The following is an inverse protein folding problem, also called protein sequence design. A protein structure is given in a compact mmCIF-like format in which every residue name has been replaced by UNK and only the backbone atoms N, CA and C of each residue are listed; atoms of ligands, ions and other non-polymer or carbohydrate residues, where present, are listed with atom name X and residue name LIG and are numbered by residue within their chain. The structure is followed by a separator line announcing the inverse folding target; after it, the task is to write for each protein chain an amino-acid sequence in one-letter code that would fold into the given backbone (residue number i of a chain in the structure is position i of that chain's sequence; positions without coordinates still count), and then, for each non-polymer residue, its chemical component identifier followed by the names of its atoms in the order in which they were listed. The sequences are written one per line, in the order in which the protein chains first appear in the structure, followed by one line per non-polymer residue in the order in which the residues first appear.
data_IF_586931467385
#
_entry.id   IF_586931467385
#
_cell.length_a   1.000
_cell.length_b   1.000
_cell.length_c   1.000
_cell.angle_alpha   90.00
_cell.angle_beta   90.00
_cell.angle_gamma   90.00
#
_symmetry.space_group_name_H-M   'P 1'
#
loop_
_entity.id
_entity.type
_entity.pdbx_description
1 polymer ?
#
# COMPACT_ATOMS: atom_id res chain seq x y z
N UNK A 1 11.19 14.93 -30.59
CA UNK A 1 10.72 14.49 -29.77
C UNK A 1 9.27 13.50 -30.25
N UNK A 2 8.83 12.23 -30.06
CA UNK A 2 7.75 11.67 -30.93
C UNK A 2 6.39 12.38 -29.82
N UNK A 3 5.26 12.85 -30.40
CA UNK A 3 4.27 13.46 -29.46
C UNK A 3 3.86 12.55 -28.89
N UNK A 4 3.57 13.72 -27.14
CA UNK A 4 2.81 13.02 -26.30
C UNK A 4 1.55 12.56 -26.63
N UNK A 5 0.89 11.70 -25.57
CA UNK A 5 -0.36 10.99 -25.86
C UNK A 5 -1.13 11.18 -24.59
N UNK A 6 -2.42 11.10 -24.69
CA UNK A 6 -3.04 11.42 -23.19
C UNK A 6 -2.77 10.07 -22.06
N UNK A 7 -3.24 10.20 -20.99
CA UNK A 7 -2.59 8.80 -20.12
C UNK A 7 -3.48 7.94 -20.59
N UNK A 8 -5.24 7.82 -21.14
CA UNK A 8 -5.94 6.60 -21.59
C UNK A 8 -5.30 5.54 -22.53
N UNK A 9 -4.71 7.09 -23.72
CA UNK A 9 -4.08 5.67 -24.83
C UNK A 9 -2.61 5.37 -24.40
N UNK A 10 -1.63 5.80 -23.51
CA UNK A 10 -0.84 5.31 -22.80
C UNK A 10 -1.05 4.25 -22.70
N UNK A 11 -1.87 4.27 -21.75
CA UNK A 11 -1.92 2.92 -20.83
C UNK A 11 -2.89 1.76 -21.61
N UNK A 12 -3.61 2.08 -22.63
CA UNK A 12 -4.03 0.97 -23.48
C UNK A 12 -2.78 1.04 -24.32
N UNK A 13 -1.62 1.19 -24.84
CA UNK A 13 -1.08 1.02 -25.56
C UNK A 13 -0.23 -0.20 -24.94
N UNK A 14 0.04 0.45 -23.73
CA UNK A 14 1.21 -0.09 -22.74
C UNK A 14 0.59 -1.80 -22.42
N UNK A 15 -1.11 -1.87 -22.52
CA UNK A 15 -1.81 -3.12 -22.21
C UNK A 15 -1.68 -3.77 -23.25
N UNK A 16 -1.91 -2.87 -24.63
CA UNK A 16 -1.74 -3.64 -25.92
C UNK A 16 0.00 -4.66 -25.92
N UNK A 17 0.44 -3.98 -25.83
CA UNK A 17 2.30 -4.28 -25.72
C UNK A 17 2.07 -5.58 -24.83
N UNK A 18 1.63 -5.75 -23.95
CA UNK A 18 1.75 -6.70 -22.36
C UNK A 18 0.95 -8.11 -22.91
N UNK A 19 -0.33 -7.94 -23.52
CA UNK A 19 -0.99 -8.53 -24.01
C UNK A 19 -1.23 -9.01 -25.22
N UNK A 20 0.02 -8.40 -26.14
CA UNK A 20 0.35 -9.23 -27.51
C UNK A 20 0.80 -10.64 -26.94
N UNK A 21 0.52 -11.59 -28.38
CA UNK A 21 1.16 -12.56 -28.49
C UNK A 21 2.57 -12.92 -28.28
N UNK A 22 3.60 -13.93 -27.85
CA UNK A 22 4.75 -13.89 -27.56
C UNK A 22 5.52 -14.09 -28.69
N UNK A 23 4.89 -14.10 -30.03
CA UNK A 23 5.92 -13.87 -31.10
C UNK A 23 6.05 -12.28 -31.69
N UNK A 24 5.03 -11.71 -31.46
CA UNK A 24 4.78 -10.18 -31.49
C UNK A 24 5.33 -9.43 -30.57
N UNK A 25 5.35 -10.02 -29.09
CA UNK A 25 5.48 -8.90 -28.09
C UNK A 25 6.86 -8.64 -28.11
N UNK A 26 7.71 -7.25 -27.57
CA UNK A 26 8.76 -6.30 -27.85
C UNK A 26 9.31 -7.26 -26.54
N UNK A 27 11.13 -7.59 -26.84
CA UNK A 27 11.78 -8.14 -25.52
C UNK A 27 13.14 -7.02 -25.79
N UNK A 28 13.57 -7.18 -24.35
CA UNK A 28 12.69 -7.33 -23.32
C UNK A 28 11.23 -6.25 -22.68
N UNK A 29 10.28 -6.60 -22.37
CA UNK A 29 9.36 -5.50 -21.51
C UNK A 29 9.73 -5.01 -20.16
N UNK A 30 9.64 -3.82 -20.50
CA UNK A 30 10.15 -2.66 -19.11
C UNK A 30 8.42 -2.90 -18.18
N UNK A 31 8.64 -3.13 -17.45
CA UNK A 31 7.35 -3.64 -16.34
C UNK A 31 7.87 -2.46 -14.91
N UNK A 32 7.11 -1.56 -14.69
CA UNK A 32 6.97 -0.87 -13.08
C UNK A 32 6.08 -1.00 -12.55
N UNK A 33 6.20 -1.65 -11.25
CA UNK A 33 5.29 -2.14 -10.22
C UNK A 33 5.57 -1.82 -9.08
N UNK A 34 4.33 -1.52 -8.46
CA UNK A 34 4.00 -0.87 -6.91
C UNK A 34 4.13 -1.89 -6.19
N UNK A 35 4.35 -1.61 -4.57
CA UNK A 35 4.52 -2.71 -3.46
C UNK A 35 2.83 -3.68 -3.54
N UNK A 36 2.74 -4.85 -3.15
CA UNK A 36 2.06 -5.76 -2.65
C UNK A 36 0.19 -5.03 -2.05
N UNK A 37 0.79 -4.01 -1.73
CA UNK A 37 -0.56 -3.37 -0.72
C UNK A 37 -1.65 -2.61 -1.85
N UNK A 38 -0.37 -2.26 -2.67
CA UNK A 38 -0.93 -1.97 -4.01
C UNK A 38 -2.15 -0.34 -3.50
N UNK A 39 -1.28 0.31 -2.47
CA UNK A 39 -1.98 1.60 -2.17
C UNK A 39 -1.67 2.56 -3.51
N UNK A 40 -2.71 4.12 -3.00
CA UNK A 40 -2.40 5.07 -3.78
C UNK A 40 -1.02 5.42 -4.05
N UNK A 41 -0.07 5.34 -2.90
CA UNK A 41 0.84 5.61 -3.62
C UNK A 41 2.23 4.63 -4.69
N UNK A 42 1.60 3.42 -4.39
CA UNK A 42 2.50 2.64 -5.14
C UNK A 42 1.63 2.49 -6.92
N UNK A 43 0.26 2.68 -6.66
CA UNK A 43 -0.15 2.97 -7.77
C UNK A 43 -0.16 3.99 -8.99
N UNK A 44 -0.21 5.32 -7.74
CA UNK A 44 0.12 7.01 -8.90
C UNK A 44 1.56 6.39 -9.23
N UNK A 45 2.72 6.18 -8.32
CA UNK A 45 3.84 6.25 -8.65
C UNK A 45 3.72 5.36 -9.56
N UNK A 46 3.43 4.13 -9.82
CA UNK A 46 3.75 3.05 -11.44
C UNK A 46 3.56 3.96 -12.38
N UNK A 47 2.17 4.70 -12.72
CA UNK A 47 1.56 5.25 -13.20
C UNK A 47 2.52 6.42 -14.14
N UNK A 48 2.62 7.26 -13.35
CA UNK A 48 3.63 8.67 -13.43
C UNK A 48 5.34 8.48 -13.97
N UNK A 49 5.86 7.04 -13.45
CA UNK A 49 7.04 6.98 -13.31
C UNK A 49 6.95 6.48 -14.80
N UNK A 50 6.22 5.71 -15.14
CA UNK A 50 6.05 4.60 -16.41
C UNK A 50 5.91 5.81 -17.81
N UNK A 51 4.94 6.66 -17.59
CA UNK A 51 4.38 7.69 -18.34
C UNK A 51 5.77 8.60 -18.90
N UNK A 52 6.14 9.11 -18.03
CA UNK A 52 7.56 10.05 -17.64
C UNK A 52 8.53 9.08 -18.56
N UNK A 53 9.22 7.73 -18.20
CA UNK A 53 9.90 7.08 -18.92
C UNK A 53 9.85 6.77 -20.00
N UNK A 54 8.67 6.45 -20.50
CA UNK A 54 8.34 6.16 -21.79
C UNK A 54 8.57 7.88 -22.49
N UNK A 55 8.31 8.75 -22.46
CA UNK A 55 8.33 9.63 -23.72
C UNK A 55 9.48 10.62 -23.23
N UNK A 56 10.38 10.07 -21.83
CA UNK A 56 11.62 10.67 -22.31
C UNK A 56 12.52 9.58 -23.01
N UNK A 57 14.20 10.31 -23.39
CA UNK A 57 14.59 9.22 -24.10
C UNK A 57 15.43 8.44 -23.32
N UNK A 58 15.68 7.13 -23.52
CA UNK A 58 15.69 6.90 -25.48
C UNK A 58 14.07 6.24 -25.42
N UNK A 59 12.95 7.06 -24.80
CA UNK A 59 11.63 6.51 -25.42
C UNK A 59 11.00 4.82 -25.46
N UNK A 60 11.86 3.77 -24.49
CA UNK A 60 11.34 2.98 -24.01
C UNK A 60 9.90 2.95 -23.73
N UNK A 61 9.51 2.14 -24.14
CA UNK A 61 7.61 1.66 -23.46
C UNK A 61 8.35 0.97 -21.78
N UNK A 62 7.34 1.76 -20.75
CA UNK A 62 7.40 1.36 -19.23
C UNK A 62 6.15 0.93 -19.42
N UNK A 63 5.46 -0.06 -18.69
CA UNK A 63 4.22 -0.85 -18.23
C UNK A 63 3.88 -0.77 -17.48
N UNK A 64 3.21 0.46 -16.53
CA UNK A 64 2.79 0.14 -14.99
C UNK A 64 1.66 -0.99 -14.89
N UNK A 65 2.15 -1.50 -14.00
CA UNK A 65 1.46 -3.04 -12.91
C UNK A 65 0.74 -2.32 -12.05
N UNK A 66 -0.47 -2.52 -11.52
CA UNK A 66 -0.99 -2.52 -10.25
C UNK A 66 -0.60 -4.13 -9.65
N UNK A 67 0.12 -3.84 -8.43
CA UNK A 67 0.26 -5.54 -8.11
C UNK A 67 -0.89 -6.02 -6.98
N UNK A 68 -1.78 -6.13 -7.89
CA UNK A 68 -3.03 -6.73 -7.03
C UNK A 68 -3.84 -7.36 -8.50
N UNK A 69 -4.85 -8.53 -7.95
CA UNK A 69 -5.69 -9.04 -8.59
C UNK A 69 -7.07 -7.99 -9.68
N UNK A 70 -7.68 -7.96 -10.40
CA UNK A 70 -8.43 -6.51 -11.11
C UNK A 70 -9.65 -6.22 -10.10
N UNK A 71 -10.43 -7.73 -9.41
CA UNK A 71 -11.32 -7.56 -8.60
C UNK A 71 -11.43 -6.83 -7.39
N UNK A 72 -10.02 -6.60 -7.27
CA UNK A 72 -9.39 -6.00 -5.93
C UNK A 72 -9.15 -4.25 -6.01
N UNK A 73 -9.26 -4.14 -7.25
CA UNK A 73 -9.38 -2.44 -7.80
C UNK A 73 -10.21 -1.44 -6.86
N UNK A 74 -11.88 -2.36 -6.92
CA UNK A 74 -12.76 -1.83 -6.08
C UNK A 74 -12.73 -1.59 -4.74
N UNK A 75 -11.62 -2.03 -4.26
CA UNK A 75 -11.25 -1.90 -2.62
C UNK A 75 -10.14 -0.75 -2.28
N UNK A 76 -10.19 0.06 -3.61
CA UNK A 76 -9.35 1.26 -3.48
C UNK A 76 -9.93 2.00 -4.11
N UNK A 77 -10.94 2.67 -3.38
CA UNK A 77 -12.08 3.86 -3.29
C UNK A 77 -11.03 5.11 -3.81
N UNK A 78 -10.45 5.42 -3.11
CA UNK A 78 -9.50 6.70 -3.09
C UNK A 78 -8.95 6.92 -4.38
N UNK A 79 -8.16 5.52 -4.98
CA UNK A 79 -7.49 5.23 -6.28
C UNK A 79 -8.62 5.76 -7.44
N UNK A 80 -9.95 5.61 -7.63
CA UNK A 80 -10.96 5.83 -8.66
C UNK A 80 -10.71 7.14 -8.48
N UNK A 81 -10.78 7.95 -6.89
CA UNK A 81 -10.88 9.75 -7.05
C UNK A 81 -10.01 9.94 -7.51
N UNK A 82 -8.72 9.83 -7.44
CA UNK A 82 -7.52 10.23 -7.92
C UNK A 82 -7.64 10.11 -9.59
N UNK A 83 -7.88 9.10 -10.01
CA UNK A 83 -7.87 8.40 -11.23
C UNK A 83 -8.98 9.30 -11.93
N UNK A 84 -10.14 10.17 -11.50
CA UNK A 84 -11.32 10.83 -12.15
C UNK A 84 -10.80 12.15 -12.55
N UNK A 85 -9.79 12.58 -11.69
CA UNK A 85 -8.55 13.56 -11.88
C UNK A 85 -7.67 13.75 -12.68
N UNK A 86 -7.47 12.63 -13.33
CA UNK A 86 -6.94 12.69 -14.43
C UNK A 86 -7.72 11.85 -15.70
N UNK A 87 -8.57 11.97 -15.95
CA UNK A 87 -9.60 11.75 -16.75
C UNK A 87 -9.45 10.18 -16.66
N UNK A 88 -9.39 9.35 -16.13
CA UNK A 88 -8.82 7.87 -15.74
C UNK A 88 -10.10 6.79 -15.27
N UNK A 89 -10.14 5.65 -15.94
CA UNK A 89 -11.15 4.73 -14.51
C UNK A 89 -10.20 3.54 -14.46
N UNK A 90 -10.79 2.95 -12.93
CA UNK A 90 -10.03 2.09 -12.78
C UNK A 90 -9.89 1.09 -13.51
N UNK A 91 -10.84 0.75 -14.95
CA UNK A 91 -10.48 -0.15 -15.98
C UNK A 91 -9.30 -0.37 -16.89
N UNK A 92 -8.95 1.72 -16.89
CA UNK A 92 -7.84 1.85 -17.47
C UNK A 92 -6.25 1.26 -17.08
N UNK A 93 -6.53 0.77 -16.01
CA UNK A 93 -5.18 0.29 -14.80
C UNK A 93 -4.92 -1.05 -15.39
N UNK A 94 -3.26 -1.31 -15.72
CA UNK A 94 -3.10 -2.88 -15.77
C UNK A 94 -2.73 -3.70 -14.51
N UNK A 95 -3.15 -5.09 -14.38
CA UNK A 95 -3.35 -5.48 -13.30
C UNK A 95 -2.65 -6.43 -13.54
N UNK A 96 -2.41 -7.34 -11.99
CA UNK A 96 -1.47 -8.88 -11.99
C UNK A 96 -2.70 -9.56 -13.43
N UNK A 97 -3.80 -9.45 -13.19
CA UNK A 97 -4.66 -10.63 -14.80
C UNK A 97 -4.36 -10.23 -15.97
N UNK A 98 -3.84 -8.88 -15.86
CA UNK A 98 -3.18 -8.57 -17.39
C UNK A 98 -1.54 -9.36 -17.92
N UNK A 99 -0.87 -9.30 -16.90
CA UNK A 99 -0.04 -10.18 -16.91
C UNK A 99 0.04 -11.44 -17.49
N UNK A 100 0.71 -11.70 -18.67
CA UNK A 100 0.39 -13.18 -19.13
C UNK A 100 1.58 -14.26 -18.17
N UNK A 101 0.65 -15.60 -18.02
CA UNK A 101 1.26 -16.47 -17.44
C UNK A 101 2.67 -17.23 -18.08
N UNK A 102 2.21 -17.36 -19.24
CA UNK A 102 3.66 -17.56 -20.08
C UNK A 102 4.75 -16.94 -20.17
N UNK A 103 4.17 -15.22 -19.81
CA UNK A 103 5.78 -14.22 -19.79
C UNK A 103 6.73 -14.78 -18.77
N UNK A 104 7.73 -15.27 -20.09
CA UNK A 104 9.33 -15.59 -19.06
C UNK A 104 10.30 -14.53 -18.48
N UNK A 105 10.50 -15.12 -17.23
CA UNK A 105 11.78 -14.19 -16.70
C UNK A 105 12.52 -13.37 -17.42
N UNK A 106 13.23 -13.82 -18.08
CA UNK A 106 14.18 -13.73 -19.50
C UNK A 106 13.84 -11.92 -20.15
N UNK A 107 12.79 -12.50 -20.54
CA UNK A 107 11.96 -11.43 -21.80
C UNK A 107 11.30 -10.07 -21.11
N UNK A 108 12.12 -10.31 -19.55
CA UNK A 108 11.07 -8.82 -18.56
C UNK A 108 13.05 -8.42 -18.04
N UNK A 109 11.81 -7.35 -17.59
CA UNK A 109 12.87 -6.34 -16.68
C UNK A 109 11.98 -5.23 -15.71
N UNK A 110 12.00 -5.48 -14.49
CA UNK A 110 11.53 -5.10 -13.50
C UNK A 110 11.74 -3.47 -12.86
N UNK A 111 11.09 -2.37 -13.11
CA UNK A 111 11.72 -1.37 -12.05
C UNK A 111 10.46 -1.44 -10.91
N UNK A 112 11.26 -0.62 -9.75
CA UNK A 112 10.09 -1.18 -8.45
C UNK A 112 9.77 0.79 -7.76
N UNK A 113 9.17 0.84 -7.94
CA UNK A 113 8.22 2.18 -7.04
C UNK A 113 7.53 1.57 -5.47
N UNK A 114 7.90 2.76 -5.03
CA UNK A 114 7.07 2.31 -3.29
C UNK A 114 7.57 0.71 -2.34
N UNK A 115 8.76 -0.02 -2.90
CA UNK A 115 9.37 -0.63 -2.23
C UNK A 115 10.63 -1.24 -3.19
N UNK A 116 11.89 -1.73 -2.15
CA UNK A 116 12.60 -2.35 -2.65
C UNK A 116 12.67 -3.72 -2.62
N UNK A 117 11.90 -4.64 -3.11
CA UNK A 117 12.12 -5.72 -3.31
C UNK A 117 11.05 -6.48 -3.17
N UNK A 118 10.60 -7.22 -4.63
CA UNK A 118 9.56 -7.99 -5.24
C UNK A 118 8.96 -8.99 -4.06
N UNK A 119 7.97 -9.19 -3.78
CA UNK A 119 7.20 -10.51 -2.87
C UNK A 119 6.31 -11.35 -3.64
N UNK A 120 5.67 -12.29 -3.37
CA UNK A 120 4.97 -13.54 -3.46
C UNK A 120 5.55 -14.01 -4.90
N UNK A 121 4.39 -14.26 -5.58
CA UNK A 121 4.62 -14.39 -7.32
C UNK A 121 5.28 -13.90 -7.89
N UNK A 122 5.56 -12.85 -8.07
CA UNK A 122 6.73 -12.05 -8.69
C UNK A 122 7.79 -12.15 -8.32
N UNK A 123 7.95 -12.15 -6.71
CA UNK A 123 9.76 -12.74 -6.34
C UNK A 123 9.79 -13.88 -7.20
N UNK A 124 9.18 -14.90 -6.63
CA UNK A 124 9.31 -16.18 -7.32
C UNK A 124 9.83 -16.58 -8.44
N UNK A 125 9.38 -15.71 -9.72
CA UNK A 125 9.25 -16.04 -10.38
C UNK A 125 10.38 -14.42 -11.45
N UNK A 126 10.15 -13.40 -11.17
CA UNK A 126 11.42 -12.51 -11.72
C UNK A 126 12.31 -11.40 -10.57
N UNK A 127 12.04 -11.99 -9.47
CA UNK A 127 13.32 -11.62 -8.51
C UNK A 127 14.48 -11.23 -9.33
N UNK A 128 15.23 -12.04 -10.14
CA UNK A 128 16.56 -11.81 -11.07
C UNK A 128 16.43 -11.04 -11.83
N UNK A 129 15.43 -10.34 -12.45
CA UNK A 129 14.78 -9.73 -13.11
C UNK A 129 14.88 -7.94 -13.12
N UNK A 130 15.04 -7.65 -11.77
CA UNK A 130 15.12 -6.36 -10.89
C UNK A 130 15.91 -5.59 -11.40
N UNK A 131 15.70 -4.81 -12.46
CA UNK A 131 16.63 -3.42 -12.85
C UNK A 131 16.88 -2.24 -12.12
N UNK A 132 15.72 -1.54 -11.74
CA UNK A 132 15.98 -0.68 -10.51
C UNK A 132 14.97 -0.24 -9.83
N UNK A 133 15.14 0.72 -9.25
CA UNK A 133 14.18 1.35 -7.65
C UNK A 133 13.80 3.02 -7.61
N UNK A 134 12.70 3.35 -7.19
CA UNK A 134 12.55 4.68 -6.44
C UNK A 134 11.78 4.28 -5.11
N UNK A 135 11.91 4.20 -3.84
CA UNK A 135 11.08 3.92 -2.76
C UNK A 135 11.46 4.53 -1.46
N UNK A 136 11.04 4.85 -0.60
CA UNK A 136 11.05 5.23 0.65
C UNK A 136 11.09 4.34 1.59
N UNK A 137 10.97 3.04 1.55
CA UNK A 137 11.36 2.03 2.70
C UNK A 137 12.82 1.94 3.07
N UNK A 138 12.95 0.75 4.07
CA UNK A 138 14.16 0.67 4.60
C UNK A 138 14.69 -0.29 3.44
N UNK A 139 15.89 -0.19 3.16
CA UNK A 139 16.55 -1.09 1.93
C UNK A 139 16.55 -2.47 2.40
N UNK A 140 15.82 -3.44 1.39
CA UNK A 140 16.20 -4.61 1.80
C UNK A 140 17.63 -5.04 0.91
N UNK A 141 18.15 -4.54 0.38
CA UNK A 141 19.20 -4.87 -0.43
C UNK A 141 19.02 -6.12 -1.46
N UNK A 142 17.97 -6.14 -2.06
CA UNK A 142 17.42 -7.02 -3.01
C UNK A 142 17.76 -6.51 -4.57
N UNK A 143 17.57 -5.09 -4.49
CA UNK A 143 17.91 -4.31 -5.83
C UNK A 143 19.19 -4.31 -5.98
N UNK A 144 19.72 -4.73 -7.51
CA UNK A 144 21.30 -4.95 -7.29
C UNK A 144 21.66 -3.08 -7.56
N UNK A 145 23.12 -3.01 -7.02
CA UNK A 145 23.80 -1.77 -7.26
C UNK A 145 24.26 -1.18 -8.33
N UNK A 146 24.43 -1.73 -9.25
CA UNK A 146 24.17 -1.14 -10.79
C UNK A 146 23.01 -1.56 -11.66
N UNK A 147 22.24 -0.87 -11.69
CA UNK A 147 20.75 -0.62 -12.64
C UNK A 147 20.84 -0.02 -13.94
N UNK A 148 22.25 -0.07 -14.33
CA UNK A 148 22.46 0.97 -15.75
C UNK A 148 21.60 2.16 -15.47
N UNK A 149 20.66 1.97 -16.39
CA UNK A 149 19.66 3.14 -17.19
C UNK A 149 18.72 3.55 -16.00
N UNK A 150 18.26 2.40 -15.39
CA UNK A 150 17.05 2.76 -14.26
C UNK A 150 17.67 3.29 -13.31
N UNK A 151 17.12 3.86 -12.31
CA UNK A 151 17.23 4.44 -10.90
C UNK A 151 17.64 3.21 -10.08
N UNK A 152 18.53 3.97 -8.47
CA UNK A 152 18.22 2.92 -7.33
C UNK A 152 18.06 4.35 -6.43
N UNK A 153 16.84 4.64 -6.20
CA UNK A 153 16.43 5.51 -5.00
C UNK A 153 16.30 4.78 -4.05
N UNK A 154 16.89 4.85 -2.75
CA UNK A 154 15.85 4.25 -1.43
C UNK A 154 16.45 5.44 -0.46
N UNK A 155 15.30 6.60 -0.30
CA UNK A 155 15.67 7.60 0.64
C UNK A 155 14.39 7.71 1.32
N UNK A 156 14.73 8.08 2.74
CA UNK A 156 13.60 7.81 3.56
C UNK A 156 12.55 9.65 3.11
N UNK A 157 11.22 9.52 2.79
CA UNK A 157 10.51 10.50 2.50
C UNK A 157 8.72 10.11 2.95
N UNK A 158 8.35 10.69 2.80
CA UNK A 158 6.82 11.04 3.37
C UNK A 158 5.76 10.11 2.59
N UNK A 159 6.39 10.05 0.90
CA UNK A 159 5.71 9.73 -0.22
C UNK A 159 6.75 8.94 -1.24
N UNK A 160 6.85 8.18 -1.59
CA UNK A 160 7.29 7.35 -2.83
C UNK A 160 7.03 8.26 -4.03
N UNK A 161 5.48 8.87 -4.39
CA UNK A 161 5.45 9.64 -5.41
C UNK A 161 6.23 11.26 -5.21
N UNK A 162 6.67 11.67 -4.36
CA UNK A 162 7.54 12.67 -3.75
C UNK A 162 8.86 12.50 -4.75
N UNK A 163 9.44 11.47 -4.49
CA UNK A 163 11.10 10.65 -4.70
C UNK A 163 10.71 10.56 -6.33
N UNK A 164 9.63 9.88 -6.75
CA UNK A 164 8.91 10.01 -7.90
C UNK A 164 9.06 11.14 -9.21
N UNK A 165 8.79 12.24 -8.26
CA UNK A 165 8.44 13.52 -8.97
C UNK A 165 9.67 14.04 -8.95
N UNK A 166 10.22 13.95 -8.09
CA UNK A 166 11.41 14.36 -8.11
C UNK A 166 12.82 13.57 -9.25
N UNK A 167 12.69 12.39 -8.99
CA UNK A 167 13.68 11.83 -10.06
C UNK A 167 13.90 12.59 -11.34
N UNK A 168 12.01 12.34 -11.69
CA UNK A 168 11.65 12.38 -13.28
C UNK A 168 11.17 13.88 -13.58
N UNK A 169 11.94 15.22 -12.65
CA UNK A 169 11.69 16.19 -12.69
C UNK A 169 12.24 16.68 -13.98
N UNK A 170 13.65 16.55 -13.97
CA UNK A 170 14.23 16.71 -15.05
C UNK A 170 13.59 16.92 -16.81
N UNK A 171 12.91 15.34 -16.88
CA UNK A 171 12.53 14.51 -17.81
C UNK A 171 10.90 15.38 -18.20
N UNK A 172 10.39 15.50 -17.13
CA UNK A 172 9.18 16.34 -17.30
C UNK A 172 8.88 17.84 -17.77
N UNK A 173 10.14 18.69 -17.09
CA UNK A 173 10.37 19.70 -17.51
C UNK A 173 10.65 20.02 -18.89
N UNK A 174 11.20 18.90 -19.31
CA UNK A 174 12.04 19.22 -20.76
C UNK A 174 10.24 18.70 -21.60
N UNK A 175 9.53 17.76 -21.20
CA UNK A 175 8.35 17.48 -21.97
C UNK A 175 7.40 18.76 -21.85
N UNK A 176 7.45 19.37 -20.57
CA UNK A 176 6.15 20.09 -20.29
C UNK A 176 6.67 21.83 -21.36
N UNK A 177 7.86 22.05 -21.44
CA UNK A 177 8.52 22.85 -22.12
C UNK A 177 8.44 22.57 -23.66
N UNK A 178 8.45 21.44 -24.42
CA UNK A 178 7.72 20.56 -25.67
C UNK A 178 6.30 21.24 -25.62
N UNK A 179 5.14 21.90 -25.20
CA UNK A 179 4.21 23.00 -25.56
C UNK A 179 2.86 21.49 -25.98
N UNK A 180 3.01 20.75 -25.99
CA UNK A 180 1.79 19.08 -26.48
C UNK A 180 1.91 18.49 -25.77
N UNK A 181 1.59 19.04 -24.50
CA UNK A 181 0.70 17.71 -23.33
C UNK A 181 0.39 18.57 -22.07
N UNK A 182 -0.07 20.00 -21.97
CA UNK A 182 -0.60 20.49 -20.99
C UNK A 182 -1.51 19.69 -19.94
N UNK A 183 -2.30 19.61 -20.40
CA UNK A 183 -3.61 18.35 -19.70
C UNK A 183 -3.12 17.23 -19.10
N UNK A 184 -1.56 16.73 -19.86
CA UNK A 184 -1.76 15.57 -19.15
C UNK A 184 -0.40 15.26 -17.93
N UNK A 185 0.33 17.02 -18.47
CA UNK A 185 1.23 17.34 -17.16
C UNK A 185 0.25 17.55 -15.88
N UNK A 186 -1.08 18.25 -15.94
CA UNK A 186 -2.04 18.55 -15.15
C UNK A 186 -2.77 17.09 -14.51
N UNK A 187 -2.84 16.13 -15.28
CA UNK A 187 -3.45 14.67 -14.79
C UNK A 187 -2.08 13.97 -13.58
N UNK A 188 -0.96 14.11 -14.69
CA UNK A 188 0.27 13.39 -13.81
C UNK A 188 0.22 14.31 -12.23
N UNK A 189 0.19 15.26 -12.45
CA UNK A 189 0.37 16.08 -11.19
C UNK A 189 -0.19 15.71 -10.20
N UNK A 190 -2.05 15.91 -10.57
CA UNK A 190 -3.01 15.43 -9.68
C UNK A 190 -2.35 14.22 -9.08
N UNK A 191 -1.95 12.83 -9.78
CA UNK A 191 -2.12 11.87 -9.63
C UNK A 191 -1.02 11.65 -8.26
N UNK A 192 0.39 12.50 -8.49
CA UNK A 192 1.04 12.64 -7.81
C UNK A 192 0.66 13.17 -6.28
N UNK A 193 0.24 14.12 -6.60
CA UNK A 193 -0.49 15.47 -5.33
C UNK A 193 -1.40 14.37 -4.72
N UNK A 194 -2.19 13.49 -5.13
CA UNK A 194 -3.20 12.15 -4.52
C UNK A 194 -2.87 11.90 -3.48
N UNK A 195 -1.51 11.00 -3.80
CA UNK A 195 -0.35 10.15 -3.15
C UNK A 195 0.20 11.01 -2.32
N UNK A 196 1.23 11.70 -2.28
CA UNK A 196 1.53 12.78 -1.68
C UNK A 196 1.00 13.47 -0.29
N UNK A 197 0.17 13.87 -0.87
CA UNK A 197 -1.14 14.62 0.02
C UNK A 197 -1.30 14.03 1.56
N UNK A 198 -1.83 12.41 0.36
CA UNK A 198 -2.42 11.11 1.57
C UNK A 198 -1.85 10.95 2.52
N UNK A 199 -0.26 10.82 2.00
CA UNK A 199 0.73 10.07 3.06
C UNK A 199 1.33 10.71 4.08
N UNK A 200 1.32 11.74 3.86
CA UNK A 200 1.85 13.40 4.84
C UNK A 200 0.88 14.15 5.54
N UNK A 201 -0.43 13.58 5.12
CA UNK A 201 -1.44 14.59 6.11
C UNK A 201 -1.80 16.29 5.56
N UNK A 202 -1.50 15.85 3.97
CA UNK A 202 -1.03 17.71 3.51
C UNK A 202 -0.06 18.48 4.14
N UNK A 203 0.82 17.25 3.88
CA UNK A 203 2.10 17.96 4.60
C UNK A 203 1.95 18.59 6.17
N UNK A 204 0.83 17.74 6.74
CA UNK A 204 0.89 18.39 8.19
C UNK A 204 1.86 17.01 9.17
N UNK A 205 1.80 15.53 8.60
CA UNK A 205 2.69 14.73 9.68
C UNK A 205 4.18 14.99 9.92
N UNK A 206 4.02 15.42 11.36
CA UNK A 206 5.48 15.75 12.08
C UNK A 206 6.40 14.45 12.00
N UNK A 207 6.26 13.30 12.00
CA UNK A 207 6.40 12.57 11.71
C UNK A 207 7.46 11.43 10.36
N UNK A 208 6.53 11.68 9.34
CA UNK A 208 6.60 11.27 8.05
C UNK A 208 7.01 12.63 7.11
N UNK A 209 6.91 13.84 6.93
CA UNK A 209 6.52 14.40 6.06
C UNK A 209 8.15 15.28 5.72
N UNK A 210 8.47 15.04 4.60
CA UNK A 210 10.12 15.88 4.71
C UNK A 210 10.20 16.81 3.73
N UNK A 211 11.34 17.54 3.60
CA UNK A 211 11.34 18.50 2.96
C UNK A 211 11.60 18.49 1.17
N UNK A 212 11.58 17.23 0.87
CA UNK A 212 11.70 16.32 -0.69
C UNK A 212 10.29 16.38 -0.77
N UNK A 213 8.99 16.05 0.40
CA UNK A 213 7.61 16.08 0.28
C UNK A 213 7.42 17.59 -0.15
N UNK A 214 7.40 18.30 0.52
CA UNK A 214 7.21 20.23 0.20
C UNK A 214 8.20 20.35 -1.11
N UNK A 215 8.63 20.23 -1.58
CA UNK A 215 9.65 20.53 -2.53
C UNK A 215 9.11 19.67 -4.14
N UNK A 216 9.11 18.46 -3.68
CA UNK A 216 7.62 18.07 -4.70
C UNK A 216 6.24 18.30 -4.93
N UNK A 217 5.32 18.97 -3.57
CA UNK A 217 4.20 19.29 -3.74
C UNK A 217 4.44 21.02 -4.23
N UNK A 218 5.36 21.59 -4.15
CA UNK A 218 5.62 23.00 -4.88
C UNK A 218 5.65 22.46 -6.41
N UNK A 219 6.88 22.26 -6.62
CA UNK A 219 6.22 21.43 -8.17
C UNK A 219 5.48 21.00 -8.98
N UNK A 220 5.05 20.13 -8.56
CA UNK A 220 3.77 19.23 -8.79
C UNK A 220 2.32 20.64 -9.07
N UNK A 221 2.40 21.59 -8.24
CA UNK A 221 1.12 22.32 -7.87
C UNK A 221 1.29 23.43 -9.08
N UNK A 222 2.61 23.14 -9.65
CA UNK A 222 2.90 24.55 -11.35
C UNK A 222 2.20 24.09 -12.30
N UNK A 223 2.07 22.72 -12.33
CA UNK A 223 0.95 21.51 -13.61
C UNK A 223 -0.54 22.15 -12.84
N UNK A 224 -1.06 22.41 -11.75
CA UNK A 224 -2.26 22.57 -11.38
C UNK A 224 -3.15 23.75 -11.95
N UNK A 225 -3.77 24.21 -13.01
CA UNK A 225 -4.27 25.31 -13.08
C UNK A 225 -5.52 25.52 -12.74
N UNK A 226 -5.86 27.03 -11.82
CA UNK A 226 -7.22 27.02 -11.37
C UNK A 226 -8.65 26.55 -11.31
N UNK A 227 -9.69 26.15 -10.89
CA UNK A 227 -9.92 26.50 -9.66
C UNK A 227 -9.03 25.09 -8.79
N UNK A 228 -7.69 24.92 -8.01
CA UNK A 228 -6.98 24.20 -7.72
C UNK A 228 -7.14 24.30 -6.21
N UNK A 229 -7.45 24.06 -5.45
CA UNK A 229 -7.47 24.53 -3.64
C UNK A 229 -7.04 22.68 -2.95
N UNK A 230 -5.31 22.94 -2.43
CA UNK A 230 -4.51 21.44 -2.26
C UNK A 230 -5.82 21.24 -0.61
N UNK A 231 -6.44 21.54 -0.01
CA UNK A 231 -7.04 21.33 1.18
C UNK A 231 -8.30 20.94 0.56
N UNK A 232 -9.17 21.56 -0.19
CA UNK A 232 -9.93 20.60 -0.55
C UNK A 232 -10.00 19.58 -1.63
N UNK A 233 -8.75 19.20 -1.89
CA UNK A 233 -8.61 18.06 -2.98
C UNK A 233 -7.94 16.57 -2.09
N UNK A 234 -6.95 17.28 -0.77
CA UNK A 234 -6.70 16.38 0.39
C UNK A 234 -8.38 15.96 0.65
N UNK A 235 -9.21 16.91 1.24
CA UNK A 235 -9.86 16.62 1.97
C UNK A 235 -11.44 15.43 1.41
N UNK A 236 -11.23 15.54 -0.17
CA UNK A 236 -11.59 15.48 -1.26
C UNK A 236 -11.34 13.52 -1.21
N UNK A 237 -10.16 13.45 -1.45
CA UNK A 237 -9.47 11.95 -1.65
C UNK A 237 -9.71 11.04 -0.34
N UNK A 238 -9.31 11.89 0.74
CA UNK A 238 -9.12 11.72 2.09
C UNK A 238 -11.12 10.73 3.01
N UNK A 239 -11.96 11.69 2.56
CA UNK A 239 -12.79 11.33 1.66
C UNK A 239 -13.98 10.13 1.69
N UNK A 240 -13.19 9.84 0.79
CA UNK A 240 -13.14 8.66 -0.24
C UNK A 240 -12.12 7.56 0.37
N UNK A 241 -11.60 7.72 0.98
CA UNK A 241 -10.47 6.83 1.77
C UNK A 241 -10.81 5.96 3.05
N UNK A 242 -11.97 7.34 3.31
CA UNK A 242 -12.37 6.64 4.88
C UNK A 242 -13.74 6.09 4.73
N UNK A 243 -14.45 6.25 3.41
CA UNK A 243 -15.70 5.49 3.32
C UNK A 243 -15.64 4.54 3.17
N UNK A 244 -15.30 3.23 3.65
CA UNK A 244 -15.55 1.75 3.67
C UNK A 244 -17.32 1.10 3.77
N UNK A 245 -18.14 2.40 3.64
CA UNK A 245 -19.61 1.93 4.20
C UNK A 245 -19.91 0.86 3.24
N UNK A 246 -19.99 0.93 2.25
CA UNK A 246 -20.17 0.07 1.15
C UNK A 246 -19.33 -1.30 0.83
N UNK A 247 -18.67 -1.32 1.33
CA UNK A 247 -17.64 -2.46 1.81
C UNK A 247 -18.52 -3.44 2.42
N UNK A 248 -18.68 -4.91 2.12
CA UNK A 248 -18.82 -6.07 3.31
C UNK A 248 -17.60 -6.33 4.52
N UNK A 249 -17.64 -6.90 5.28
CA UNK A 249 -17.03 -7.72 6.58
C UNK A 249 -15.69 -7.98 5.71
N UNK A 250 -15.74 -9.19 4.93
CA UNK A 250 -14.60 -9.66 4.10
C UNK A 250 -13.61 -8.54 3.57
N UNK A 251 -14.23 -7.54 2.65
CA UNK A 251 -13.76 -6.57 2.17
C UNK A 251 -13.06 -5.21 2.95
N UNK A 252 -13.63 -5.24 3.91
CA UNK A 252 -12.74 -4.52 5.10
C UNK A 252 -11.48 -5.14 5.79
N UNK A 253 -11.48 -6.25 5.77
CA UNK A 253 -10.66 -7.27 6.66
C UNK A 253 -9.24 -7.02 5.57
N UNK A 254 -10.05 -7.52 4.30
CA UNK A 254 -8.86 -7.96 3.59
C UNK A 254 -8.09 -6.24 2.49
N UNK A 255 -8.86 -5.50 2.82
CA UNK A 255 -8.42 -4.32 2.05
C UNK A 255 -7.17 -4.01 2.15
N UNK A 256 -6.40 -3.58 3.55
CA UNK A 256 -4.91 -3.15 4.14
C UNK A 256 -4.71 -4.62 4.93
N UNK A 257 -4.61 -5.92 4.67
CA UNK A 257 -4.54 -6.88 5.02
C UNK A 257 -2.95 -7.28 5.11
N UNK A 258 -1.72 -7.81 6.13
CA UNK A 258 -0.94 -8.57 5.83
C UNK A 258 -0.71 -9.72 6.88
N UNK A 259 -0.10 -10.77 6.03
CA UNK A 259 0.16 -12.22 6.86
C UNK A 259 1.96 -12.07 6.71
N UNK A 260 2.10 -12.78 8.08
CA UNK A 260 3.50 -13.41 8.48
C UNK A 260 3.32 -15.05 8.63
N UNK A 261 4.31 -15.47 8.40
CA UNK A 261 4.32 -17.00 9.43
C UNK A 261 5.89 -17.22 10.05
N UNK A 262 5.67 -17.42 11.36
CA UNK A 262 7.18 -17.61 12.34
C UNK A 262 7.18 -18.56 12.68
N UNK A 263 8.36 -19.10 13.25
CA UNK A 263 8.30 -20.38 14.02
C UNK A 263 8.35 -20.23 14.90
N UNK A 264 7.59 -20.92 16.34
CA UNK A 264 7.62 -20.58 17.75
C UNK A 264 8.72 -20.91 17.87
N UNK A 265 9.47 -20.40 19.17
CA UNK A 265 10.20 -20.72 20.38
C UNK A 265 9.80 -21.62 21.14
N UNK A 266 10.74 -23.03 21.14
CA UNK A 266 10.64 -23.85 22.17
C UNK A 266 10.29 -25.57 21.41
N UNK A 267 11.21 -26.29 21.80
CA UNK A 267 10.94 -27.86 21.48
C UNK A 267 9.57 -28.53 21.19
N UNK A 268 9.40 -28.93 19.84
CA UNK A 268 8.27 -29.35 19.97
C UNK A 268 7.31 -28.06 19.31
N UNK A 269 7.35 -26.69 19.07
CA UNK A 269 6.19 -26.28 18.83
C UNK A 269 5.92 -26.02 17.22
N UNK A 270 5.13 -25.84 16.73
CA UNK A 270 4.96 -25.42 15.10
C UNK A 270 4.82 -24.25 14.93
N UNK A 271 5.03 -23.94 13.70
CA UNK A 271 4.94 -22.78 12.76
C UNK A 271 3.29 -22.05 13.44
N UNK A 272 3.84 -20.77 13.23
CA UNK A 272 2.13 -19.69 14.02
C UNK A 272 2.22 -19.01 12.39
N UNK A 273 1.18 -18.22 12.21
CA UNK A 273 0.56 -17.40 11.47
C UNK A 273 -0.48 -16.85 11.45
N UNK A 274 0.51 -15.36 11.58
CA UNK A 274 -0.79 -14.13 11.83
C UNK A 274 -0.66 -13.28 10.78
N UNK A 275 -2.12 -12.71 10.91
CA UNK A 275 -3.14 -11.70 10.19
C UNK A 275 -3.21 -11.06 10.82
N UNK A 276 -2.54 -9.19 10.11
CA UNK A 276 -3.66 -8.42 10.29
C UNK A 276 -4.18 -7.10 9.39
N UNK A 277 -5.23 -7.11 9.90
CA UNK A 277 -6.34 -6.34 9.01
C UNK A 277 -6.12 -5.02 9.65
N UNK A 278 -5.73 -3.70 8.82
CA UNK A 278 -5.53 -2.47 9.09
C UNK A 278 -7.12 -1.78 8.29
N UNK A 279 -7.79 -1.51 9.52
CA UNK A 279 -8.96 -0.61 9.07
C UNK A 279 -8.90 1.26 9.56
N UNK A 280 -9.07 1.67 8.39
CA UNK A 280 -9.46 3.32 8.63
C UNK A 280 -10.45 3.61 9.28
N UNK A 281 -11.57 3.03 9.64
CA UNK A 281 -12.57 3.05 10.60
C UNK A 281 -12.44 2.49 12.04
N UNK A 282 -12.47 3.08 13.36
CA UNK A 282 -12.64 2.38 14.61
C UNK A 282 -13.50 1.56 14.85
N UNK A 283 -13.15 0.45 16.02
CA UNK A 283 -14.13 -0.58 16.37
C UNK A 283 -15.29 -0.18 16.41
N UNK A 284 -16.05 0.85 16.89
CA UNK A 284 -17.36 1.16 16.88
C UNK A 284 -18.15 1.89 15.91
N UNK A 285 -17.63 2.39 14.43
CA UNK A 285 -17.85 2.28 13.32
C UNK A 285 -18.11 1.15 12.36
N UNK A 286 -17.02 -0.93 13.21
CA UNK A 286 -17.35 -1.72 12.58
C UNK A 286 -18.72 -2.59 13.71
N UNK A 287 -18.65 -2.35 14.73
CA UNK A 287 -19.90 -2.61 15.51
C UNK A 287 -21.35 -2.03 15.19
N UNK A 288 -21.29 -0.50 14.65
CA UNK A 288 -23.02 -0.30 14.07
C UNK A 288 -22.71 -0.51 12.34
N UNK A 289 -21.45 -1.20 11.63
CA UNK A 289 -21.71 -2.14 10.66
C UNK A 289 -22.16 -3.12 10.70
N UNK A 290 -22.21 -3.95 12.41
CA UNK A 290 -22.49 -5.06 12.70
C UNK A 290 -23.95 -4.89 13.28
N UNK A 291 -24.87 -3.79 12.84
CA UNK A 291 -26.03 -3.57 13.53
C UNK A 291 -26.18 -3.43 14.98
N UNK A 292 -25.12 -3.05 16.04
CA UNK A 292 -24.29 -2.66 17.07
C UNK A 292 -24.23 -4.48 17.57
N UNK A 293 -24.44 -5.23 16.99
CA UNK A 293 -23.89 -6.77 17.36
C UNK A 293 -22.79 -7.32 17.26
N UNK A 294 -21.99 -7.30 18.29
CA UNK A 294 -20.44 -8.04 18.33
C UNK A 294 -20.46 -9.53 18.11
N UNK A 295 -21.58 -10.53 18.07
CA UNK A 295 -21.22 -11.23 17.86
C UNK A 295 -21.07 -11.82 16.06
N UNK A 296 -21.84 -10.76 15.37
CA UNK A 296 -21.93 -10.62 13.94
C UNK A 296 -20.75 -10.09 13.71
N UNK A 297 -19.83 -9.38 13.93
CA UNK A 297 -18.17 -8.60 13.72
C UNK A 297 -17.19 -9.98 13.91
N UNK A 298 -17.49 -10.70 15.15
CA UNK A 298 -16.52 -11.86 15.82
C UNK A 298 -16.71 -12.91 14.85
N UNK A 299 -17.98 -13.06 14.29
CA UNK A 299 -18.48 -14.12 13.00
C UNK A 299 -17.48 -14.23 11.98
N UNK A 300 -17.84 -12.68 11.75
CA UNK A 300 -17.36 -12.44 10.08
C UNK A 300 -15.62 -12.79 10.28
N UNK A 301 -15.17 -11.89 11.06
CA UNK A 301 -13.74 -11.90 11.48
C UNK A 301 -12.65 -12.90 11.79
N UNK A 302 -13.79 -14.11 12.57
CA UNK A 302 -13.13 -15.43 12.71
C UNK A 302 -13.28 -16.06 11.01
N UNK A 303 -14.74 -15.94 10.53
CA UNK A 303 -14.68 -16.42 9.17
C UNK A 303 -13.54 -16.24 8.16
N UNK A 304 -12.95 -14.86 8.64
CA UNK A 304 -11.74 -14.44 7.20
C UNK A 304 -10.15 -14.91 7.70
N UNK A 305 -10.50 -15.06 9.62
CA UNK A 305 -8.94 -16.00 10.08
C UNK A 305 -9.04 -17.03 9.26
N UNK A 306 -10.47 -18.22 9.21
CA UNK A 306 -10.58 -19.41 8.60
C UNK A 306 -10.12 -19.12 7.43
N UNK A 307 -10.42 -18.48 6.42
CA UNK A 307 -10.81 -18.60 4.96
C UNK A 307 -8.80 -18.48 4.84
N UNK A 308 -8.27 -17.67 5.91
CA UNK A 308 -6.46 -17.16 5.85
C UNK A 308 -5.61 -18.20 6.80
N UNK A 309 -6.44 -18.99 7.11
CA UNK A 309 -5.51 -20.18 8.05
C UNK A 309 -4.93 -19.67 9.17
N UNK A 310 -5.37 -18.09 9.89
CA UNK A 310 -4.81 -18.18 11.05
C UNK A 310 -4.63 -18.36 12.39
N UNK A 311 -3.28 -18.43 13.08
CA UNK A 311 -3.57 -18.84 14.46
C UNK A 311 -3.78 -17.53 15.06
N UNK A 312 -3.42 -16.56 14.74
CA UNK A 312 -3.54 -14.90 15.51
C UNK A 312 -4.43 -14.19 14.65
N UNK A 313 -5.25 -13.82 14.73
CA UNK A 313 -6.09 -12.76 13.81
C UNK A 313 -6.22 -11.14 14.58
N UNK A 314 -5.21 -9.89 13.65
CA UNK A 314 -5.75 -8.83 14.45
C UNK A 314 -6.33 -8.03 13.54
N UNK A 315 -7.27 -6.98 14.20
CA UNK A 315 -7.27 -5.66 13.76
C UNK A 315 -7.00 -4.73 14.46
N UNK A 316 -6.26 -3.73 13.48
CA UNK A 316 -6.17 -2.42 13.93
C UNK A 316 -6.93 -1.27 13.22
N UNK A 317 -7.36 -0.60 14.22
CA UNK A 317 -8.33 0.29 13.94
C UNK A 317 -7.11 1.95 13.58
N UNK A 318 -7.66 2.56 12.77
CA UNK A 318 -7.75 4.07 12.59
C UNK A 318 -8.86 5.19 12.75
N UNK A 319 -8.92 6.47 14.11
CA UNK A 319 -10.02 7.07 13.83
C UNK A 319 -9.85 8.20 13.74
N UNK A 320 -10.83 9.37 13.50
CA UNK A 320 -10.68 10.26 13.98
C UNK A 320 -12.12 11.27 14.64
N UNK A 321 -12.53 10.69 15.74
CA UNK A 321 -13.68 11.07 16.31
C UNK A 321 -13.53 12.08 16.96
N UNK A 322 -14.26 12.90 17.10
CA UNK A 322 -14.68 14.73 16.79
C UNK A 322 -13.20 15.83 16.61
N UNK A 323 -12.12 14.90 15.55
CA UNK A 323 -11.38 15.08 14.68
C UNK A 323 -9.56 14.87 15.52
N UNK A 324 -10.11 14.31 16.43
CA UNK A 324 -8.95 13.53 17.03
C UNK A 324 -8.15 11.94 16.75
N UNK A 325 -7.19 11.94 16.47
CA UNK A 325 -7.14 10.83 15.75
C UNK A 325 -6.95 9.71 16.86
N UNK A 326 -7.25 8.77 17.03
CA UNK A 326 -7.01 7.44 17.57
C UNK A 326 -6.76 6.07 16.95
N UNK A 327 -6.45 5.21 18.23
CA UNK A 327 -6.09 3.60 17.45
C UNK A 327 -6.48 2.61 18.33
N UNK A 328 -7.10 1.80 17.77
CA UNK A 328 -7.32 0.95 18.91
C UNK A 328 -7.04 -0.79 18.08
N UNK A 329 -6.82 -1.39 19.05
CA UNK A 329 -6.26 -3.00 18.77
C UNK A 329 -6.94 -4.10 19.02
N UNK A 330 -7.61 -5.01 18.81
CA UNK A 330 -8.21 -6.25 18.41
C UNK A 330 -6.94 -7.02 18.53
N UNK A 331 -6.68 -8.11 19.46
CA UNK A 331 -6.06 -9.28 19.06
C UNK A 331 -7.44 -10.47 19.19
N UNK A 332 -6.70 -11.51 18.46
CA UNK A 332 -7.35 -12.84 18.28
C UNK A 332 -6.68 -14.36 18.75
N UNK A 333 -6.42 -15.10 19.25
CA UNK A 333 -5.77 -16.57 19.21
C UNK A 333 -6.92 -17.16 19.40
N UNK A 334 -6.35 -18.12 18.41
CA UNK A 334 -7.51 -19.25 18.12
C UNK A 334 -6.73 -20.72 18.40
N UNK A 335 -5.83 -20.73 18.76
CA UNK A 335 -5.17 -21.84 19.72
C UNK A 335 -3.91 -21.84 21.03
N UNK A 336 -3.94 -22.77 21.59
CA UNK A 336 -2.84 -22.51 22.78
C UNK A 336 -1.73 -22.10 22.69
N UNK A 337 -1.08 -22.47 21.52
CA UNK A 337 0.52 -21.93 21.46
C UNK A 337 0.44 -20.18 20.71
N UNK A 338 -0.89 -19.79 20.06
CA UNK A 338 -1.23 -18.82 19.80
C UNK A 338 -1.48 -17.92 21.12
N UNK A 339 -2.36 -18.55 22.34
CA UNK A 339 -2.74 -17.87 23.15
C UNK A 339 -1.23 -17.58 24.13
N UNK A 340 -0.55 -18.28 24.20
CA UNK A 340 1.13 -17.97 24.42
C UNK A 340 1.42 -16.85 24.08
N UNK A 341 1.76 -16.75 23.00
CA UNK A 341 2.59 -15.78 22.24
C UNK A 341 1.92 -14.47 22.40
N UNK A 342 0.29 -14.57 21.87
CA UNK A 342 -0.16 -13.42 22.24
C UNK A 342 -0.29 -12.66 23.83
N UNK A 343 -0.27 -13.43 24.82
CA UNK A 343 -0.31 -13.10 26.21
C UNK A 343 1.61 -12.62 26.29
N UNK A 344 2.24 -13.10 25.84
CA UNK A 344 3.58 -12.66 25.97
C UNK A 344 4.18 -11.53 25.30
N UNK A 345 3.12 -10.70 24.03
CA UNK A 345 2.98 -9.46 23.40
C UNK A 345 2.09 -8.72 24.49
N UNK A 346 1.47 -9.28 25.50
CA UNK A 346 0.57 -8.14 25.37
C UNK A 346 1.91 -7.39 27.00
N UNK A 347 2.47 -9.31 27.75
CA UNK A 347 3.03 -8.67 29.00
C UNK A 347 3.80 -7.70 28.62
N UNK A 348 4.39 -8.31 27.53
CA UNK A 348 5.70 -7.34 27.00
C UNK A 348 5.68 -6.13 26.25
N UNK A 349 4.40 -5.64 25.97
CA UNK A 349 4.19 -4.37 25.30
C UNK A 349 2.77 -3.49 25.23
N UNK A 350 2.29 -4.78 26.85
CA UNK A 350 0.81 -3.36 26.86
C UNK A 350 1.24 -1.21 27.39
N UNK A 351 2.62 -1.84 28.30
CA UNK A 351 2.87 -0.20 28.53
C UNK A 351 3.56 0.52 27.48
N UNK A 352 4.45 -0.34 26.97
CA UNK A 352 4.77 0.74 25.45
C UNK A 352 4.12 1.33 24.30
N UNK A 353 3.00 0.72 24.29
CA UNK A 353 1.62 0.47 23.27
C UNK A 353 0.55 1.75 24.17
N UNK A 354 0.78 1.65 25.35
CA UNK A 354 -0.31 2.04 26.23
C UNK A 354 -1.71 1.72 26.26
N UNK A 355 -1.88 0.50 26.08
CA UNK A 355 -3.23 -0.38 25.76
C UNK A 355 -3.90 -0.29 26.91
N UNK A 356 -5.31 0.06 26.99
CA UNK A 356 -6.22 0.39 27.88
C UNK A 356 -7.22 -0.33 27.49
N UNK A 357 -8.23 -0.98 28.16
CA UNK A 357 -8.91 -1.80 27.87
C UNK A 357 -10.28 -0.95 27.27
N UNK A 358 -10.75 -1.81 25.97
CA UNK A 358 -11.57 -1.48 25.35
C UNK A 358 -13.06 -1.32 26.28
N UNK A 359 -14.00 -0.88 26.08
CA UNK A 359 -15.22 -0.22 26.71
C UNK A 359 -15.28 -1.25 27.41
N UNK A 360 -15.00 -1.42 28.63
CA UNK A 360 -14.83 -2.44 29.85
C UNK A 360 -14.87 -3.97 29.40
N UNK A 361 -14.05 -4.08 28.30
CA UNK A 361 -14.03 -5.72 28.25
C UNK A 361 -14.96 -6.13 26.83
N UNK A 362 -15.73 -5.20 26.15
CA UNK A 362 -16.99 -5.56 25.53
C UNK A 362 -16.91 -6.40 24.44
N UNK A 363 -15.55 -6.47 23.93
CA UNK A 363 -14.87 -7.84 22.96
C UNK A 363 -14.02 -8.77 23.21
N UNK A 364 -14.06 -8.85 24.53
CA UNK A 364 -12.57 -9.47 25.04
C UNK A 364 -13.32 -11.25 25.67
N UNK A 365 -12.57 -11.92 25.57
CA UNK A 365 -12.92 -13.34 25.73
C UNK A 365 -11.79 -14.39 25.46
N UNK A 366 -11.90 -14.90 26.77
CA UNK A 366 -10.64 -15.79 27.42
C UNK A 366 -11.71 -17.71 27.56
N UNK A 367 -11.23 -18.14 26.95
CA UNK A 367 -11.67 -19.47 26.77
C UNK A 367 -10.44 -20.60 26.63
N UNK A 368 -10.94 -21.77 26.60
CA UNK A 368 -10.10 -23.07 25.91
C UNK A 368 -9.64 -22.78 24.90
N UNK A 369 -8.47 -22.71 24.31
CA UNK A 369 -7.60 -22.98 23.26
C UNK A 369 -7.64 -21.30 22.39
N UNK A 370 -8.64 -20.54 22.82
CA UNK A 370 -8.51 -19.41 22.48
C UNK A 370 -8.40 -18.06 23.51
N UNK A 371 -8.13 -16.92 23.17
CA UNK A 371 -8.03 -15.57 23.43
C UNK A 371 -8.12 -14.01 23.16
N UNK A 372 -9.25 -13.62 22.96
CA UNK A 372 -9.52 -12.09 22.74
C UNK A 372 -9.20 -11.39 23.38
N UNK A 373 -8.82 -9.63 23.56
CA UNK A 373 -8.54 -8.97 23.75
C UNK A 373 -9.07 -7.77 23.17
N UNK A 374 -9.05 -6.34 23.24
CA UNK A 374 -9.59 -5.36 22.63
C UNK A 374 -9.33 -4.31 23.03
N UNK A 375 -8.43 -3.18 22.97
CA UNK A 375 -7.79 -2.10 23.39
C UNK A 375 -8.02 -0.47 23.00
N UNK A 376 -7.91 0.64 23.77
CA UNK A 376 -7.68 1.72 22.82
C UNK A 376 -6.18 1.86 22.81
N UNK A 377 -5.58 2.24 21.94
CA UNK A 377 -3.98 2.52 22.13
C UNK A 377 -3.30 3.68 22.38
N UNK A 378 -2.70 4.06 23.18
CA UNK A 378 -2.87 5.37 23.35
C UNK A 378 -1.35 5.70 22.92
N UNK A 379 -0.67 4.45 22.94
CA UNK A 379 0.90 5.46 21.98
C UNK A 379 0.35 4.93 20.61
N UNK A 380 -0.20 6.60 20.25
CA UNK A 380 -0.51 6.93 18.41
C UNK A 380 0.70 6.68 17.50
N UNK A 381 1.93 6.70 17.63
CA UNK A 381 3.05 5.92 17.09
C UNK A 381 2.64 4.50 16.54
N UNK A 382 2.21 3.89 17.63
CA UNK A 382 2.05 2.40 17.00
C UNK A 382 1.60 1.30 16.10
N UNK A 383 2.18 2.12 14.61
CA UNK A 383 1.09 1.65 13.61
C UNK A 383 1.38 0.01 13.60
N UNK A 384 0.39 -0.76 12.35
CA UNK A 384 1.30 -2.18 11.72
C UNK A 384 2.89 -2.49 12.10
N UNK A 385 3.11 -1.03 11.47
CA UNK A 385 5.21 -1.35 11.19
C UNK A 385 5.33 -1.27 12.75
N UNK A 386 5.02 -1.49 13.80
CA UNK A 386 5.77 -1.52 15.10
C UNK A 386 4.83 -2.70 15.59
N UNK A 387 3.92 -2.93 15.60
CA UNK A 387 2.72 -3.60 16.55
C UNK A 387 2.97 -5.56 16.28
N UNK A 388 3.12 -5.25 14.34
CA UNK A 388 3.25 -6.67 13.94
C UNK A 388 4.71 -7.23 14.13
N UNK A 389 6.13 -6.84 14.31
CA UNK A 389 7.13 -6.80 14.36
C UNK A 389 7.32 -6.79 15.90
N UNK A 390 6.80 -6.50 16.91
CA UNK A 390 6.66 -7.02 18.43
C UNK A 390 5.83 -7.96 18.56
N UNK A 391 4.41 -8.80 18.10
CA UNK A 391 3.54 -9.65 18.18
C UNK A 391 4.77 -10.96 17.54
N UNK A 392 5.71 -10.92 16.29
CA UNK A 392 6.63 -11.89 15.96
C UNK A 392 7.93 -12.05 17.13
N UNK A 393 7.86 -10.87 17.19
CA UNK A 393 8.66 -11.34 18.28
C UNK A 393 8.36 -12.09 19.67
N UNK A 394 6.99 -12.09 20.22
CA UNK A 394 6.87 -12.78 20.86
C UNK A 394 6.48 -14.16 20.62
N UNK A 395 6.15 -14.30 18.96
CA UNK A 395 5.92 -15.92 18.68
C UNK A 395 7.16 -16.31 19.04
N UNK A 396 8.57 -15.57 18.13
CA UNK A 396 9.73 -16.38 18.13
C UNK A 396 10.84 -16.37 19.54
N UNK A 397 9.91 -15.86 20.60
CA UNK A 397 10.47 -16.25 21.69
C UNK A 397 11.74 -14.97 22.16
N UNK A 398 11.77 -14.09 21.19
CA UNK A 398 13.11 -13.05 21.46
C UNK A 398 13.05 -12.53 22.91
N UNK A 399 13.99 -12.54 23.70
CA UNK A 399 14.22 -11.43 24.84
C UNK A 399 14.29 -10.63 24.12
N UNK A 400 13.83 -9.05 24.69
CA UNK A 400 14.35 -7.63 24.86
C UNK A 400 15.19 -7.20 24.62
N UNK A 401 15.53 -7.26 23.23
CA UNK A 401 17.32 -6.42 22.98
C UNK A 401 17.75 -5.32 24.14
#
# INVERSE_FOLDING_TARGET
MPPRVSLGAFLANARSALTAPAPQRASPLTLVVGNESADLDSLCSAVVYAYLRTHAPPHTLHIPISNLPRDDLKLRPEMTAALAHAQLKPSDLLTLDDVPADLAAKDTRWVLVDHNALTGDLAAKYAGRVVGCVDHHADEDKVPRDTGDEPRVVEKCGSCSSLVAEYCRPAWEALAKAGDGGDVDAHLARLSLAAVLIDTTNLGSKDKTTDRDVSAVSFLERFTAAPYARDAFFDEISAVKEDISSLGFRDVFRKDYKQWEDQSAGQGRGRQVMGVSAIVQNLDYLLDKAHGDEKVLLREFRKWAEERKLDIGVIMTTGHPDGKFERELLLWAFNDDAVESCKKFYEGYKEELGLEKWREGRLDEVAEGQWRMAWSQKNLSGSRKQVAPMLREAIKGGARL
#
